data_IF_149047008874
#
_entry.id   IF_149047008874
#
_cell.length_a   1.000
_cell.length_b   1.000
_cell.length_c   1.000
_cell.angle_alpha   90.00
_cell.angle_beta   90.00
_cell.angle_gamma   90.00
#
_symmetry.space_group_name_H-M   'P 1'
#
loop_
_entity.id
_entity.type
_entity.pdbx_description
1 polymer ?
#
# COMPACT_ATOMS: atom_id res chain seq x y z
N UNK A 1 -14.81 -19.10 -1.94
CA UNK A 1 -14.13 -18.04 -1.38
C UNK A 1 -14.40 -16.53 -1.08
N UNK A 2 -14.80 -15.34 -0.14
CA UNK A 2 -15.27 -14.73 -0.15
C UNK A 2 -14.45 -13.31 0.16
N UNK A 3 -14.47 -12.34 -0.91
CA UNK A 3 -13.37 -11.33 -1.27
C UNK A 3 -13.01 -10.72 -0.27
N UNK A 4 -11.81 -10.27 -0.01
CA UNK A 4 -11.90 -9.38 1.18
C UNK A 4 -12.28 -8.12 1.27
N UNK A 5 -12.37 -7.14 2.70
CA UNK A 5 -13.48 -6.23 2.26
C UNK A 5 -12.24 -5.19 2.20
N UNK A 6 -11.71 -5.09 1.13
CA UNK A 6 -10.23 -4.16 0.87
C UNK A 6 -10.98 -2.61 0.37
N UNK A 7 -10.96 -1.66 1.16
CA UNK A 7 -11.56 -0.20 1.37
C UNK A 7 -10.39 0.87 1.10
N UNK A 8 -8.89 0.78 1.36
CA UNK A 8 -7.46 1.43 1.19
C UNK A 8 -6.37 0.57 1.14
N UNK A 9 -5.21 1.15 0.82
CA UNK A 9 -3.96 0.43 0.93
C UNK A 9 -3.30 1.59 1.30
N UNK A 10 -2.04 1.20 2.40
CA UNK A 10 -1.40 1.98 3.46
C UNK A 10 -0.14 1.61 3.03
N UNK A 11 0.86 2.31 2.17
CA UNK A 11 2.12 2.15 2.12
C UNK A 11 3.16 3.20 3.10
N UNK A 12 4.16 2.54 3.49
CA UNK A 12 4.97 3.14 4.57
C UNK A 12 6.66 2.50 3.87
N UNK A 13 7.13 3.82 3.85
CA UNK A 13 8.11 3.74 3.03
C UNK A 13 9.71 4.72 3.62
N UNK A 14 10.29 4.18 4.45
CA UNK A 14 11.12 5.63 5.59
C UNK A 14 10.02 6.03 6.56
N UNK A 15 10.48 7.07 6.24
CA UNK A 15 9.55 9.11 6.57
C UNK A 15 8.14 8.68 5.85
N UNK A 16 8.21 8.59 4.46
CA UNK A 16 7.07 8.42 3.47
C UNK A 16 6.04 7.27 4.22
N UNK A 17 4.82 8.08 4.40
CA UNK A 17 3.68 7.49 4.65
C UNK A 17 2.56 8.26 4.14
N UNK A 18 1.58 6.74 3.14
CA UNK A 18 0.44 7.18 2.31
C UNK A 18 -0.47 5.87 2.48
N UNK A 19 -1.80 6.94 2.34
CA UNK A 19 -2.84 5.91 2.32
C UNK A 19 -3.66 6.06 0.97
N UNK A 20 -4.22 5.51 0.43
CA UNK A 20 -5.10 5.56 -0.49
C UNK A 20 -6.40 4.65 -0.40
N UNK A 21 -7.30 5.31 -0.83
CA UNK A 21 -8.92 4.14 -0.78
C UNK A 21 -8.59 3.55 -2.57
N UNK A 22 -9.17 2.57 -2.23
CA UNK A 22 -9.04 1.51 -3.84
C UNK A 22 -10.72 1.10 -3.86
N UNK A 23 -11.07 0.78 -4.94
CA UNK A 23 -12.02 -0.07 -5.68
C UNK A 23 -12.18 -1.55 -5.82
N UNK A 24 -13.32 -1.95 -5.78
CA UNK A 24 -13.73 -3.25 -6.27
C UNK A 24 -12.60 -3.49 -7.90
N UNK A 25 -12.50 -2.27 -8.70
CA UNK A 25 -12.51 -1.96 -10.18
C UNK A 25 -10.69 -1.94 -10.08
N UNK A 26 -10.12 -1.15 -8.98
CA UNK A 26 -8.94 -1.35 -9.28
C UNK A 26 -7.87 -2.61 -8.97
N UNK A 27 -7.13 -2.99 -10.43
CA UNK A 27 -6.39 -3.38 -10.36
C UNK A 27 -4.84 -3.24 -10.34
N UNK A 28 -4.55 -2.23 -9.88
CA UNK A 28 -3.17 -1.38 -9.33
C UNK A 28 -3.40 -0.33 -8.79
N UNK A 29 -2.29 0.15 -7.54
CA UNK A 29 -2.46 2.13 -6.91
C UNK A 29 -0.92 2.30 -7.28
N UNK A 30 -0.72 3.20 -7.33
CA UNK A 30 0.91 3.97 -7.62
C UNK A 30 0.90 4.73 -6.54
N UNK A 31 2.17 4.85 -5.72
CA UNK A 31 2.72 5.78 -5.15
C UNK A 31 3.57 6.46 -5.35
N UNK A 32 3.92 7.83 -5.44
CA UNK A 32 5.12 8.31 -5.27
C UNK A 32 5.71 8.78 -4.17
N UNK A 33 7.00 8.12 -4.34
CA UNK A 33 7.77 8.95 -2.90
C UNK A 33 9.21 9.34 -3.41
N UNK A 34 9.69 10.41 -2.49
CA UNK A 34 11.02 11.12 -2.68
C UNK A 34 11.83 10.23 -1.47
N UNK A 35 12.67 9.49 -2.07
CA UNK A 35 13.80 8.36 -1.13
C UNK A 35 14.91 8.90 -1.11
N UNK A 36 15.97 9.43 0.09
CA UNK A 36 17.23 9.16 0.38
C UNK A 36 17.33 7.51 -0.29
N UNK A 37 18.98 7.54 -0.85
CA UNK A 37 19.84 6.45 -1.14
C UNK A 37 19.84 5.47 0.13
N UNK A 38 19.41 4.64 0.41
CA UNK A 38 19.99 3.75 1.47
C UNK A 38 19.60 2.58 1.78
N UNK A 39 19.64 2.23 3.19
CA UNK A 39 18.88 0.72 3.50
C UNK A 39 17.32 1.59 3.89
N UNK A 40 16.43 1.13 3.68
CA UNK A 40 14.98 1.46 4.20
C UNK A 40 13.61 0.24 4.40
N UNK A 41 13.19 0.15 5.04
CA UNK A 41 12.49 -0.69 5.40
C UNK A 41 10.93 -0.40 4.95
N UNK A 42 10.22 -1.13 4.09
CA UNK A 42 9.23 -0.82 3.73
C UNK A 42 7.73 -1.98 3.49
N UNK A 43 6.82 -1.37 4.26
CA UNK A 43 4.95 -2.06 4.23
C UNK A 43 4.36 -1.93 3.29
N UNK A 44 3.55 -2.67 3.15
CA UNK A 44 2.01 -2.22 2.48
C UNK A 44 1.06 -3.15 3.25
N UNK A 45 0.19 -2.50 3.47
CA UNK A 45 -0.98 -3.26 3.83
C UNK A 45 -2.49 -2.86 2.98
N UNK A 46 -3.63 -3.83 2.75
CA UNK A 46 -5.04 -3.40 2.64
C UNK A 46 -5.59 -3.44 3.53
N UNK A 47 -6.24 -2.40 4.02
CA UNK A 47 -6.97 -2.08 5.29
C UNK A 47 -8.74 -1.89 4.78
N UNK A 48 -9.33 -2.57 5.99
CA UNK A 48 -10.69 -2.51 5.47
C UNK A 48 -11.42 -0.98 5.61
N UNK A 49 -12.76 -0.74 6.14
CA UNK A 49 -13.38 0.57 5.73
C UNK A 49 -13.46 0.96 7.78
N UNK A 50 -13.04 0.53 8.91
CA UNK A 50 -12.12 0.94 10.04
C UNK A 50 -11.04 0.90 9.94
N UNK A 51 -9.83 1.10 8.84
CA UNK A 51 -8.51 1.27 8.83
C UNK A 51 -7.96 0.24 9.44
N UNK A 52 -8.29 -1.04 9.80
CA UNK A 52 -7.21 -2.12 10.69
C UNK A 52 -7.25 -2.81 9.36
N UNK A 53 -5.54 -3.55 9.48
CA UNK A 53 -5.19 -4.19 8.53
C UNK A 53 -6.12 -5.50 7.84
N UNK A 54 -6.22 -6.06 7.26
CA UNK A 54 -6.70 -7.39 6.50
C UNK A 54 -5.52 -8.05 6.37
N UNK A 55 -4.71 -7.58 5.33
CA UNK A 55 -3.96 -8.58 4.97
C UNK A 55 -2.61 -7.79 4.41
N UNK A 56 -1.79 -8.33 4.02
CA UNK A 56 0.09 -7.47 3.58
C UNK A 56 -0.27 -7.32 2.01
N UNK A 57 -0.07 -6.53 1.40
CA UNK A 57 -0.23 -6.28 -0.07
C UNK A 57 1.04 -7.49 -0.71
N UNK A 58 0.44 -8.54 -1.73
CA UNK A 58 1.76 -9.09 -1.82
C UNK A 58 2.40 -9.11 -2.94
N UNK A 59 2.35 -8.05 -3.38
CA UNK A 59 2.95 -7.42 -4.93
C UNK A 59 3.29 -5.91 -4.95
N UNK A 60 4.43 -5.70 -4.08
CA UNK A 60 4.70 -4.20 -4.08
C UNK A 60 6.14 -4.16 -4.96
N UNK A 61 6.06 -2.93 -6.00
CA UNK A 61 6.88 -2.96 -6.96
C UNK A 61 7.49 -1.73 -6.68
N UNK A 62 8.70 -1.61 -6.12
CA UNK A 62 9.43 -0.23 -6.28
C UNK A 62 10.59 -0.26 -7.88
N UNK A 63 9.97 0.94 -8.45
CA UNK A 63 10.43 1.17 -9.51
C UNK A 63 11.22 2.58 -9.34
N UNK A 64 12.51 3.00 -10.21
CA UNK A 64 12.93 4.34 -10.55
C UNK A 64 12.61 5.15 -11.42
N UNK A 65 12.14 6.24 -10.83
CA UNK A 65 11.44 7.26 -12.44
C UNK A 65 12.23 8.45 -12.37
#
# INVERSE_FOLDING_TARGET
>A
MKALPVDSVRVRVGAFAETKPVSSTDSCTVFAATLKKGHINQQAGLLDKLGKATTSAYYVYVRKI
#
